data_IF_640011439741
#
_entry.id   IF_640011439741
#
_cell.length_a   1.000
_cell.length_b   1.000
_cell.length_c   1.000
_cell.angle_alpha   90.00
_cell.angle_beta   90.00
_cell.angle_gamma   90.00
#
_symmetry.space_group_name_H-M   'P 1'
#
loop_
_entity.id
_entity.type
_entity.pdbx_description
1 polymer ?
#
# COMPACT_ATOMS: atom_id res chain seq x y z
N UNK A 1 -16.10 -11.19 -91.94
CA UNK A 1 -17.17 -10.28 -92.77
C UNK A 1 -18.58 -10.78 -92.07
N UNK A 2 -19.42 -10.19 -91.21
CA UNK A 2 -20.57 -10.43 -91.47
C UNK A 2 -21.57 -12.47 -91.33
N UNK A 3 -21.64 -12.59 -89.93
CA UNK A 3 -23.49 -12.45 -89.26
C UNK A 3 -24.21 -14.04 -89.85
N UNK A 4 -24.81 -14.45 -88.71
CA UNK A 4 -25.95 -14.88 -89.24
C UNK A 4 -26.03 -16.47 -87.68
N UNK A 5 -25.91 -15.82 -86.26
CA UNK A 5 -26.45 -17.13 -85.95
C UNK A 5 -27.88 -17.14 -85.50
N UNK A 6 -28.29 -18.37 -85.20
CA UNK A 6 -29.61 -18.64 -85.29
C UNK A 6 -30.69 -18.37 -84.00
N UNK A 7 -31.82 -17.85 -84.03
CA UNK A 7 -32.87 -18.12 -83.06
C UNK A 7 -33.15 -19.29 -82.21
N UNK A 8 -33.28 -19.13 -81.06
CA UNK A 8 -33.78 -20.89 -80.35
C UNK A 8 -35.06 -20.02 -79.11
N UNK A 9 -35.71 -20.46 -78.70
CA UNK A 9 -36.68 -19.66 -78.73
C UNK A 9 -37.39 -19.46 -76.69
N UNK A 10 -37.85 -18.06 -76.49
CA UNK A 10 -38.63 -17.98 -75.40
C UNK A 10 -38.52 -19.24 -74.49
N UNK A 11 -37.94 -18.15 -72.99
CA UNK A 11 -38.51 -18.85 -71.97
C UNK A 11 -38.65 -17.67 -70.68
N UNK A 12 -40.26 -17.52 -70.46
CA UNK A 12 -40.71 -16.33 -69.70
C UNK A 12 -40.50 -17.08 -68.69
N UNK A 13 -39.81 -15.71 -67.75
CA UNK A 13 -39.64 -15.79 -65.79
C UNK A 13 -40.32 -14.93 -65.66
N UNK A 14 -41.18 -15.25 -65.16
CA UNK A 14 -42.04 -14.01 -64.16
C UNK A 14 -41.20 -13.65 -62.88
N UNK A 15 -40.51 -12.53 -62.53
CA UNK A 15 -40.21 -12.18 -60.87
C UNK A 15 -41.08 -11.02 -60.82
N UNK A 16 -41.90 -11.74 -59.74
CA UNK A 16 -42.88 -10.79 -59.00
C UNK A 16 -41.86 -9.70 -58.17
N UNK A 17 -41.84 -8.31 -58.20
CA UNK A 17 -41.66 -7.21 -57.33
C UNK A 17 -41.59 -7.37 -55.94
N UNK A 18 -40.99 -8.07 -55.29
CA UNK A 18 -41.22 -7.84 -53.94
C UNK A 18 -40.79 -6.71 -52.92
N UNK A 19 -41.73 -6.01 -52.77
CA UNK A 19 -41.85 -4.55 -51.99
C UNK A 19 -41.36 -4.95 -50.39
N UNK A 20 -40.25 -5.04 -50.23
CA UNK A 20 -39.65 -5.43 -49.44
C UNK A 20 -39.43 -4.23 -47.87
N UNK A 21 -41.03 -4.35 -47.08
CA UNK A 21 -41.12 -3.20 -46.25
C UNK A 21 -40.11 -3.56 -45.11
N UNK A 22 -39.73 -1.98 -44.60
CA UNK A 22 -38.49 -1.67 -43.68
C UNK A 22 -39.09 -1.82 -42.41
N UNK A 23 -38.33 -2.64 -41.76
CA UNK A 23 -38.19 -3.13 -40.15
C UNK A 23 -37.26 -3.37 -39.59
N UNK A 24 -36.82 -2.09 -39.13
CA UNK A 24 -35.78 -1.47 -38.24
C UNK A 24 -36.05 -1.83 -36.93
N UNK A 25 -35.70 -3.19 -36.40
CA UNK A 25 -35.96 -4.03 -35.16
C UNK A 25 -34.64 -2.94 -34.18
N UNK A 26 -34.21 -2.31 -33.85
CA UNK A 26 -33.50 -1.77 -33.07
C UNK A 26 -33.35 -2.39 -31.98
N UNK A 27 -32.15 -3.61 -31.60
CA UNK A 27 -31.69 -4.55 -30.58
C UNK A 27 -30.98 -3.35 -29.83
N UNK A 28 -31.64 -2.69 -28.55
CA UNK A 28 -31.16 -2.50 -27.52
C UNK A 28 -30.75 -3.32 -26.66
N UNK A 29 -29.63 -3.49 -26.76
CA UNK A 29 -28.62 -3.91 -25.63
C UNK A 29 -28.32 -3.31 -24.44
N UNK A 30 -29.21 -3.42 -23.35
CA UNK A 30 -28.84 -2.83 -22.35
C UNK A 30 -27.49 -3.60 -21.34
N UNK A 31 -26.99 -2.91 -21.59
CA UNK A 31 -25.44 -3.36 -20.66
C UNK A 31 -25.91 -3.29 -19.45
N UNK A 32 -25.47 -4.16 -18.79
CA UNK A 32 -25.32 -4.82 -17.57
C UNK A 32 -24.99 -3.51 -17.16
N UNK A 33 -25.15 -2.64 -16.14
CA UNK A 33 -24.69 -1.55 -15.26
C UNK A 33 -23.33 -2.87 -14.61
N UNK A 34 -22.07 -2.03 -15.14
CA UNK A 34 -21.19 -3.18 -13.71
C UNK A 34 -21.65 -2.19 -12.69
N UNK A 35 -21.66 -2.69 -11.24
CA UNK A 35 -21.93 -2.34 -10.12
C UNK A 35 -20.65 -2.19 -10.00
N UNK A 36 -20.25 -1.01 -10.10
CA UNK A 36 -18.56 -0.54 -9.49
C UNK A 36 -18.65 -1.32 -8.02
N UNK A 37 -17.57 -1.78 -7.86
CA UNK A 37 -17.73 -2.73 -6.80
C UNK A 37 -17.50 -1.53 -5.31
N UNK A 38 -18.43 -1.39 -4.38
CA UNK A 38 -18.44 -0.20 -3.62
C UNK A 38 -17.09 -0.31 -3.10
N UNK A 39 -16.22 0.80 -2.70
CA UNK A 39 -15.13 0.81 -2.01
C UNK A 39 -15.06 0.03 -0.78
N UNK A 40 -14.50 -1.29 -0.22
CA UNK A 40 -13.97 -1.91 0.40
C UNK A 40 -14.04 -1.01 1.85
N UNK A 41 -14.51 -0.65 2.27
CA UNK A 41 -14.65 0.13 3.51
C UNK A 41 -14.08 -0.54 4.62
N UNK A 42 -13.04 -0.55 4.62
CA UNK A 42 -12.27 -1.63 5.98
C UNK A 42 -12.34 -0.68 7.02
N UNK A 43 -13.31 -0.76 8.31
CA UNK A 43 -13.97 -0.39 9.14
C UNK A 43 -12.17 -0.26 10.10
N UNK A 44 -12.27 1.39 11.00
CA UNK A 44 -11.01 1.19 11.47
C UNK A 44 -10.66 0.25 12.40
N UNK A 45 -12.56 -0.52 13.36
CA UNK A 45 -12.28 -1.92 13.87
C UNK A 45 -11.60 -3.02 13.49
N UNK A 46 -11.52 -3.04 12.13
CA UNK A 46 -11.06 -4.35 11.63
C UNK A 46 -9.65 -4.16 11.36
N UNK A 47 -8.79 -3.11 11.60
CA UNK A 47 -7.42 -2.60 11.49
C UNK A 47 -6.70 -3.49 12.27
N UNK A 48 -5.79 -4.10 12.23
CA UNK A 48 -5.03 -5.26 13.39
C UNK A 48 -3.52 -4.80 13.15
N UNK A 49 -3.34 -3.77 12.01
CA UNK A 49 -1.68 -3.29 11.65
C UNK A 49 -1.31 -2.50 12.95
N UNK A 50 -0.56 -3.25 13.70
CA UNK A 50 0.05 -2.06 14.60
C UNK A 50 1.68 -1.57 14.58
N UNK A 51 2.05 -0.58 14.33
CA UNK A 51 3.29 -0.13 13.84
C UNK A 51 4.14 0.87 15.24
N UNK A 52 5.23 -0.37 15.39
CA UNK A 52 6.60 0.48 16.15
C UNK A 52 7.71 0.91 15.31
N UNK A 53 7.72 2.32 16.14
CA UNK A 53 8.72 2.79 16.04
C UNK A 53 10.23 2.89 17.22
N UNK A 54 10.88 2.48 17.09
CA UNK A 54 12.36 2.71 17.91
C UNK A 54 13.33 3.69 17.16
N UNK A 55 13.44 4.37 17.98
CA UNK A 55 14.38 5.50 17.65
C UNK A 55 15.82 5.30 18.20
N UNK A 56 16.35 5.50 17.03
CA UNK A 56 18.05 5.49 17.41
C UNK A 56 18.67 6.30 17.76
N UNK A 57 19.91 6.90 18.21
CA UNK A 57 20.26 8.01 18.54
C UNK A 57 20.28 8.91 17.49
N UNK A 58 19.31 10.36 17.82
CA UNK A 58 19.05 11.11 17.21
C UNK A 58 20.36 12.00 16.16
N UNK A 59 21.20 11.90 16.28
CA UNK A 59 22.16 12.32 15.45
C UNK A 59 22.63 11.23 13.85
N UNK A 60 22.11 9.73 14.09
CA UNK A 60 21.28 9.64 12.85
C UNK A 60 20.31 9.63 11.82
N UNK A 61 19.63 10.43 12.72
CA UNK A 61 18.26 10.52 12.08
C UNK A 61 17.42 9.14 11.80
N UNK A 62 18.05 8.08 12.25
CA UNK A 62 17.14 7.07 12.20
C UNK A 62 16.54 6.55 12.90
N UNK A 63 15.81 5.74 12.71
CA UNK A 63 14.72 4.51 13.43
C UNK A 63 14.51 3.71 12.67
N UNK A 64 14.13 2.01 13.60
CA UNK A 64 13.58 1.26 13.00
C UNK A 64 12.52 1.27 13.21
N UNK A 65 11.86 0.30 12.01
CA UNK A 65 10.25 0.24 12.12
C UNK A 65 9.79 -0.89 12.20
N UNK A 66 8.94 -1.28 12.99
CA UNK A 66 8.70 -3.09 12.95
C UNK A 66 6.99 -2.98 12.78
N UNK A 67 6.11 -3.63 11.86
CA UNK A 67 5.16 -3.16 11.85
C UNK A 67 4.36 -5.32 11.79
N UNK A 68 3.41 -5.26 11.92
CA UNK A 68 2.75 -6.44 11.26
C UNK A 68 1.52 -6.22 10.36
N UNK A 69 1.49 -7.05 9.43
CA UNK A 69 0.81 -7.10 8.43
C UNK A 69 -0.39 -8.19 8.36
N UNK A 70 -1.81 -8.02 8.36
CA UNK A 70 -2.49 -9.40 7.97
C UNK A 70 -2.83 -9.86 6.16
N UNK A 71 -2.24 -9.75 5.39
CA UNK A 71 -2.31 -10.53 4.22
C UNK A 71 -3.99 -11.20 3.64
N UNK A 72 -4.89 -10.62 3.76
CA UNK A 72 -6.17 -11.18 3.18
C UNK A 72 -6.71 -11.26 1.68
N UNK A 73 -6.23 -10.74 0.86
CA UNK A 73 -6.66 -10.90 -0.62
C UNK A 73 -5.96 -12.71 -1.08
N UNK A 74 -6.72 -12.83 -1.72
CA UNK A 74 -6.83 -14.37 -2.30
C UNK A 74 -6.20 -13.66 -3.80
N UNK A 75 -4.62 -14.73 -3.74
CA UNK A 75 -3.99 -14.76 -4.85
C UNK A 75 -2.83 -13.65 -4.65
N UNK A 76 -2.38 -12.80 -3.46
CA UNK A 76 -1.63 -12.08 -3.04
C UNK A 76 -0.16 -12.74 -3.07
N UNK A 77 0.79 -12.18 -3.97
CA UNK A 77 1.68 -12.63 -3.75
C UNK A 77 3.18 -11.99 -3.07
N UNK A 78 2.49 -10.59 -2.65
CA UNK A 78 3.62 -9.42 -2.50
C UNK A 78 2.99 -8.68 -1.18
N UNK A 79 4.07 -8.20 -0.80
CA UNK A 79 2.94 -6.54 0.26
C UNK A 79 4.34 -5.58 -0.18
N UNK A 80 4.02 -4.43 -0.22
CA UNK A 80 4.54 -3.15 -0.40
C UNK A 80 4.69 -1.89 0.60
N UNK A 81 6.12 -2.19 0.85
CA UNK A 81 6.21 -0.85 1.77
C UNK A 81 6.61 0.17 0.92
N UNK A 82 6.21 1.65 1.01
CA UNK A 82 6.50 2.34 0.54
C UNK A 82 7.01 3.82 1.09
N UNK A 83 8.34 3.95 1.26
CA UNK A 83 9.07 4.49 1.68
C UNK A 83 8.75 6.30 1.47
N UNK A 84 8.84 6.98 1.86
CA UNK A 84 8.04 8.27 2.18
C UNK A 84 8.98 9.03 1.53
N UNK A 85 8.36 10.13 0.79
CA UNK A 85 9.66 11.10 0.27
C UNK A 85 10.62 11.63 1.25
N UNK A 86 11.83 12.05 0.42
CA UNK A 86 13.03 11.92 2.01
C UNK A 86 13.39 11.11 3.15
N UNK A 87 12.91 10.02 3.07
CA UNK A 87 13.56 8.80 3.53
C UNK A 87 14.29 7.83 3.10
N UNK A 88 15.00 7.50 3.63
CA UNK A 88 16.31 6.30 2.83
C UNK A 88 15.89 4.82 3.49
N UNK A 89 15.80 3.94 3.18
CA UNK A 89 15.67 2.30 3.95
C UNK A 89 16.79 1.61 3.97
N UNK A 90 17.20 0.92 5.22
CA UNK A 90 17.95 0.45 5.16
C UNK A 90 17.80 -1.03 6.23
N UNK A 91 18.33 -2.46 5.92
CA UNK A 91 18.30 -3.31 6.71
C UNK A 91 16.95 -3.96 6.61
N UNK A 92 16.18 -4.16 5.73
CA UNK A 92 14.80 -4.70 5.26
C UNK A 92 15.51 -5.82 5.60
N UNK A 93 13.81 -6.67 6.88
CA UNK A 93 13.71 -8.17 7.28
C UNK A 93 11.98 -8.19 6.88
N UNK A 94 11.75 -9.42 6.53
CA UNK A 94 10.32 -9.49 6.59
C UNK A 94 10.20 -11.47 7.05
N UNK A 95 9.39 -11.47 7.33
CA UNK A 95 9.25 -12.88 8.11
C UNK A 95 8.02 -13.11 8.29
N UNK A 96 7.67 -14.76 7.80
CA UNK A 96 6.27 -15.13 8.07
C UNK A 96 6.25 -15.73 9.56
N UNK A 97 4.78 -14.60 9.99
CA UNK A 97 4.46 -15.16 11.43
C UNK A 97 3.86 -16.21 11.88
N UNK A 98 3.19 -17.31 10.42
CA UNK A 98 2.59 -18.35 10.61
C UNK A 98 3.79 -19.34 10.73
N UNK A 99 5.04 -19.25 10.24
CA UNK A 99 6.32 -20.53 9.75
C UNK A 99 6.87 -20.05 10.76
N UNK A 100 6.78 -18.72 10.67
CA UNK A 100 8.73 -18.48 11.43
C UNK A 100 10.10 -18.09 10.39
N UNK A 101 9.61 -18.43 8.94
CA UNK A 101 10.53 -18.37 8.01
C UNK A 101 10.51 -17.03 7.14
N UNK A 102 11.81 -16.78 6.90
CA UNK A 102 12.56 -15.38 6.55
C UNK A 102 11.99 -15.21 5.30
N UNK A 103 10.93 -14.11 4.73
CA UNK A 103 10.54 -13.84 3.48
C UNK A 103 11.53 -13.37 2.39
N UNK A 104 11.80 -13.57 0.90
CA UNK A 104 12.29 -12.65 0.15
C UNK A 104 11.55 -11.04 0.06
N UNK A 105 12.92 -10.91 0.00
CA UNK A 105 12.51 -9.18 -0.03
C UNK A 105 13.53 -8.76 -1.53
N UNK A 106 12.84 -7.38 -1.70
CA UNK A 106 14.07 -6.47 -2.42
C UNK A 106 13.61 -4.69 -2.39
N UNK A 107 14.67 -3.73 -2.61
CA UNK A 107 14.07 -2.91 -2.67
C UNK A 107 14.18 -2.60 -3.98
N UNK A 108 13.31 -1.72 -4.48
CA UNK A 108 13.12 -0.87 -5.89
C UNK A 108 12.87 0.55 -5.76
N UNK A 109 12.67 0.99 -6.84
CA UNK A 109 12.51 2.57 -6.65
C UNK A 109 10.89 2.40 -7.77
N UNK A 110 9.82 3.32 -7.26
CA UNK A 110 8.95 3.32 -7.75
C UNK A 110 8.42 3.35 -9.51
N UNK A 111 9.56 4.00 -9.95
CA UNK A 111 9.94 3.83 -11.19
C UNK A 111 10.20 2.10 -11.73
N UNK A 112 10.39 1.51 -11.36
CA UNK A 112 11.01 0.37 -11.57
C UNK A 112 9.73 -0.37 -11.45
N UNK A 113 9.12 -0.60 -10.17
CA UNK A 113 8.13 -1.08 -9.61
C UNK A 113 6.61 -1.15 -10.80
N UNK A 114 6.45 0.69 -11.57
CA UNK A 114 5.81 0.22 -12.42
C UNK A 114 6.20 -0.31 -13.83
N UNK A 115 7.57 0.01 -14.08
CA UNK A 115 8.24 -0.70 -14.99
C UNK A 115 7.88 -2.60 -15.53
N UNK A 116 7.70 -3.11 -14.32
CA UNK A 116 7.68 -4.10 -13.68
C UNK A 116 6.13 -4.88 -13.57
N UNK A 117 5.12 -4.03 -13.94
CA UNK A 117 4.28 -3.39 -13.71
C UNK A 117 3.32 -3.94 -12.45
N UNK A 118 4.15 -3.92 -11.54
CA UNK A 118 3.60 -4.36 -9.93
C UNK A 118 2.30 -3.56 -9.22
N UNK A 119 1.58 -4.58 -8.58
CA UNK A 119 0.26 -2.81 -8.35
C UNK A 119 0.99 -2.04 -6.87
N UNK A 120 1.68 -1.68 -7.11
CA UNK A 120 2.14 -1.02 -6.21
C UNK A 120 1.54 0.88 -5.78
N UNK A 121 0.51 0.92 -4.77
CA UNK A 121 -0.39 2.26 -4.69
C UNK A 121 0.96 3.03 -4.04
N UNK A 122 0.70 4.17 -4.85
CA UNK A 122 1.25 6.05 -4.06
C UNK A 122 2.72 5.74 -4.36
N UNK A 123 3.06 5.43 -4.99
CA UNK A 123 4.57 5.23 -5.55
C UNK A 123 5.36 6.31 -6.61
N UNK A 124 5.94 7.43 -5.74
CA UNK A 124 7.00 8.64 -7.19
C UNK A 124 7.69 7.60 -7.38
N UNK A 125 8.11 7.91 -8.35
CA UNK A 125 9.49 7.55 -9.59
C UNK A 125 10.15 7.16 -8.53
N UNK A 126 10.94 8.33 -7.83
CA UNK A 126 12.11 8.54 -6.65
C UNK A 126 12.04 7.80 -5.64
N UNK A 127 10.33 6.59 -4.88
CA UNK A 127 10.37 6.57 -3.88
C UNK A 127 11.10 5.66 -3.99
N UNK A 128 12.11 5.04 -2.85
CA UNK A 128 12.14 3.62 -2.69
C UNK A 128 10.75 2.85 -2.26
N UNK A 129 10.93 1.43 -2.80
CA UNK A 129 9.61 0.52 -2.49
C UNK A 129 10.27 -0.95 -2.16
N UNK A 130 10.45 -1.29 -0.47
CA UNK A 130 10.35 -2.59 -0.15
C UNK A 130 9.61 -3.92 -0.72
N UNK A 131 9.51 -4.58 -1.48
CA UNK A 131 8.80 -5.62 -2.15
C UNK A 131 9.44 -6.50 -1.43
N UNK A 132 8.02 -7.79 -0.41
CA UNK A 132 8.28 -8.51 0.56
C UNK A 132 7.22 -9.63 -0.90
N UNK A 133 8.03 -10.68 -1.11
CA UNK A 133 7.47 -11.90 -1.53
C UNK A 133 7.26 -12.67 -0.52
N UNK A 134 5.83 -13.20 -0.60
CA UNK A 134 4.99 -14.00 0.04
C UNK A 134 5.61 -15.52 -0.18
N UNK A 135 5.72 -16.26 0.63
CA UNK A 135 6.48 -17.72 1.07
C UNK A 135 5.82 -18.04 -0.56
N UNK A 136 3.92 -18.42 -0.30
CA UNK A 136 3.20 -18.64 -1.51
C UNK A 136 2.19 -17.55 -1.67
N UNK A 137 1.31 -17.72 -2.86
CA UNK A 137 0.01 -17.57 -2.77
C UNK A 137 -0.89 -17.39 -1.84
N UNK A 138 -1.61 -16.66 -1.44
CA UNK A 138 -2.70 -16.43 -0.50
C UNK A 138 -3.70 -17.42 -1.02
N UNK A 139 -4.13 -18.17 -0.24
CA UNK A 139 -5.25 -19.25 -0.71
C UNK A 139 -6.47 -18.63 -0.47
N UNK A 140 -7.98 -19.06 -1.20
CA UNK A 140 -9.05 -19.12 -0.67
C UNK A 140 -9.50 -18.75 0.71
N UNK A 141 -10.07 -18.00 1.51
CA UNK A 141 -10.89 -18.28 2.78
C UNK A 141 -9.32 -18.26 4.09
N UNK A 142 -7.84 -17.88 3.51
CA UNK A 142 -6.93 -18.02 4.68
C UNK A 142 -6.50 -16.64 4.74
N UNK A 143 -5.87 -16.24 5.70
CA UNK A 143 -5.12 -15.37 5.73
C UNK A 143 -3.26 -15.62 6.46
N UNK A 144 -2.60 -14.94 6.22
CA UNK A 144 -1.23 -15.07 6.08
C UNK A 144 -0.65 -13.61 7.26
N UNK A 145 0.15 -13.63 8.31
CA UNK A 145 0.28 -12.61 8.71
C UNK A 145 1.95 -12.40 9.07
N UNK A 146 2.43 -11.25 8.34
CA UNK A 146 3.54 -11.44 8.04
C UNK A 146 4.12 -10.35 9.09
N UNK A 147 5.43 -9.78 9.44
CA UNK A 147 6.49 -9.19 10.47
C UNK A 147 7.09 -8.52 9.16
N UNK A 148 7.30 -7.13 9.30
CA UNK A 148 8.26 -6.21 8.39
C UNK A 148 8.76 -5.40 9.33
N UNK A 149 10.34 -5.56 9.07
CA UNK A 149 11.01 -4.19 10.26
C UNK A 149 11.85 -3.79 9.26
N UNK A 150 12.26 -2.32 8.84
CA UNK A 150 12.62 -1.31 8.19
C UNK A 150 13.52 -0.46 8.85
N UNK A 151 14.41 0.09 8.84
CA UNK A 151 15.65 0.48 8.80
C UNK A 151 15.23 2.32 8.25
N UNK A 152 14.78 3.25 8.69
CA UNK A 152 14.62 4.43 8.09
C UNK A 152 15.24 5.47 8.42
N UNK A 153 15.86 6.61 7.29
CA UNK A 153 16.72 7.81 7.30
C UNK A 153 15.95 8.74 7.44
N UNK A 154 15.64 9.66 8.43
CA UNK A 154 14.52 10.91 7.73
C UNK A 154 15.11 12.46 8.79
N UNK A 155 16.39 13.09 8.25
CA UNK A 155 16.29 14.08 8.69
C UNK A 155 15.15 15.20 8.99
N UNK A 156 14.25 15.14 8.05
CA UNK A 156 13.39 16.35 8.34
C UNK A 156 11.99 15.78 9.10
N UNK A 157 11.79 14.48 9.64
CA UNK A 157 10.80 14.15 10.87
C UNK A 157 11.59 13.55 12.07
N UNK A 158 12.97 13.96 12.39
CA UNK A 158 14.08 13.37 13.14
C UNK A 158 14.87 13.88 12.97
N UNK A 159 15.47 14.82 14.59
CA UNK A 159 16.77 15.36 14.52
C UNK A 159 16.78 16.12 15.50
N UNK A 160 17.36 16.65 15.65
CA UNK A 160 18.19 17.66 17.62
C UNK A 160 18.07 18.97 16.92
N UNK A 161 17.59 19.95 17.97
CA UNK A 161 16.66 21.42 18.08
C UNK A 161 17.51 21.43 19.16
N UNK A 162 18.49 22.17 19.52
CA UNK A 162 19.16 22.57 20.84
C UNK A 162 19.96 21.26 21.24
N UNK A 163 19.11 20.98 22.95
CA UNK A 163 19.42 20.08 23.54
C UNK A 163 18.35 19.05 23.36
N UNK A 164 17.44 18.68 22.37
CA UNK A 164 15.97 18.20 22.64
C UNK A 164 15.95 17.28 21.04
N UNK A 165 16.05 16.65 21.14
CA UNK A 165 15.38 15.54 20.23
C UNK A 165 14.28 15.76 20.04
N UNK A 166 13.68 15.99 18.66
CA UNK A 166 12.66 16.24 17.68
C UNK A 166 12.27 15.24 16.75
N UNK A 167 10.84 14.44 17.20
CA UNK A 167 9.96 13.98 16.19
C UNK A 167 9.17 14.72 15.66
N UNK A 168 8.63 15.04 14.73
CA UNK A 168 7.73 15.77 13.47
C UNK A 168 7.44 14.77 12.76
N UNK A 169 6.36 13.73 12.91
CA UNK A 169 5.88 12.78 11.89
C UNK A 169 4.53 12.84 11.87
N UNK A 170 4.09 12.25 10.76
CA UNK A 170 2.61 12.15 10.59
C UNK A 170 2.00 10.33 10.29
N UNK A 171 0.84 9.75 11.28
CA UNK A 171 0.37 8.83 11.20
C UNK A 171 -1.07 8.85 10.97
N UNK A 172 -1.28 7.49 9.40
CA UNK A 172 -2.23 7.22 9.17
C UNK A 172 -2.88 5.89 9.58
N UNK A 173 -2.08 5.18 9.98
CA UNK A 173 -2.15 3.97 10.41
C UNK A 173 -3.05 4.25 12.22
N UNK A 174 -3.88 2.89 12.66
CA UNK A 174 -4.54 2.82 13.86
C UNK A 174 -3.84 3.20 15.29
N UNK A 175 -2.73 2.02 15.01
CA UNK A 175 -1.97 1.77 16.08
C UNK A 175 -0.68 2.58 16.07
N UNK A 176 -0.17 2.84 16.95
CA UNK A 176 0.82 3.38 16.30
C UNK A 176 1.99 3.63 17.95
N UNK A 177 3.14 3.24 17.71
CA UNK A 177 4.35 3.34 19.08
C UNK A 177 5.42 3.94 18.63
N UNK A 178 5.93 5.01 19.34
CA UNK A 178 7.31 5.37 19.43
C UNK A 178 7.84 5.49 20.47
N UNK A 179 8.87 4.22 20.59
CA UNK A 179 10.11 4.46 21.46
C UNK A 179 11.22 5.28 21.75
N UNK A 180 11.48 6.11 22.64
CA UNK A 180 12.51 6.83 22.54
C UNK A 180 14.02 6.70 22.50
N UNK A 181 14.76 7.14 22.15
CA UNK A 181 16.08 6.01 22.68
C UNK A 181 16.71 6.00 23.98
N UNK A 182 17.46 5.29 24.50
CA UNK A 182 17.76 4.78 25.66
C UNK A 182 18.55 6.08 26.14
N UNK A 183 18.03 6.31 27.66
CA UNK A 183 18.60 7.55 28.33
C UNK A 183 17.91 8.85 27.89
N UNK A 184 16.62 8.93 26.84
CA UNK A 184 16.14 10.19 26.89
C UNK A 184 14.79 9.81 27.20
N UNK A 185 14.01 11.26 28.08
CA UNK A 185 12.87 11.07 28.27
C UNK A 185 12.16 12.04 27.52
N UNK A 186 10.81 11.86 27.23
CA UNK A 186 9.37 12.67 27.09
C UNK A 186 9.67 13.98 27.53
N UNK A 187 9.67 15.24 26.95
CA UNK A 187 9.38 16.57 27.50
C UNK A 187 8.37 17.30 27.24
N UNK A 188 7.81 16.93 25.79
CA UNK A 188 6.49 17.65 25.43
C UNK A 188 5.97 16.63 23.89
N UNK A 189 4.50 16.67 23.92
CA UNK A 189 3.77 15.75 22.64
C UNK A 189 2.58 16.52 22.58
N UNK A 190 2.28 16.88 21.23
CA UNK A 190 1.03 16.69 21.00
C UNK A 190 -0.22 16.52 20.88
N UNK A 191 -0.11 15.23 20.82
CA UNK A 191 -1.22 13.78 20.48
C UNK A 191 -1.43 13.38 22.05
N UNK A 192 -2.54 13.04 22.22
CA UNK A 192 -2.97 12.22 23.39
C UNK A 192 -2.39 10.70 23.12
N UNK A 193 -1.58 10.51 24.10
CA UNK A 193 -0.98 9.06 23.95
C UNK A 193 -0.67 7.86 25.45
N UNK A 194 -0.84 7.19 25.28
CA UNK A 194 -0.49 6.52 26.89
C UNK A 194 1.44 6.17 26.80
N UNK A 195 1.48 6.76 27.97
CA UNK A 195 3.21 6.81 28.01
C UNK A 195 3.65 6.07 29.12
N UNK A 196 4.35 5.03 28.90
CA UNK A 196 4.85 3.97 29.66
C UNK A 196 6.53 3.78 29.54
N UNK A 197 6.62 3.52 30.77
CA UNK A 197 8.58 2.94 30.96
C UNK A 197 9.02 1.33 30.83
N UNK A 198 9.43 1.40 29.86
CA UNK A 198 10.04 -0.38 29.24
C UNK A 198 10.71 -0.96 30.16
N UNK A 199 10.92 -1.99 30.54
CA UNK A 199 11.89 -2.87 31.51
C UNK A 199 13.59 -2.45 31.46
N UNK A 200 13.82 -2.02 29.95
CA UNK A 200 14.97 -2.00 29.71
C UNK A 200 15.04 0.12 29.72
N UNK A 201 14.27 0.94 30.40
CA UNK A 201 14.17 2.29 30.75
C UNK A 201 13.68 2.83 29.71
N UNK A 202 13.74 2.69 28.49
CA UNK A 202 13.00 3.43 28.07
C UNK A 202 11.74 4.04 27.97
N UNK A 203 11.54 5.51 27.35
CA UNK A 203 9.75 5.73 27.12
C UNK A 203 9.24 5.16 25.96
N UNK A 204 8.11 4.57 26.31
CA UNK A 204 7.24 4.33 25.32
C UNK A 204 6.05 5.26 25.33
N UNK A 205 5.65 5.62 23.98
CA UNK A 205 4.44 6.41 23.62
C UNK A 205 3.60 5.79 22.64
N UNK A 206 2.92 5.75 22.89
CA UNK A 206 1.66 4.48 22.31
C UNK A 206 0.29 5.58 21.66
N UNK A 207 0.15 5.67 20.40
CA UNK A 207 -0.56 6.70 20.19
C UNK A 207 -2.09 5.74 19.28
N UNK A 208 -3.33 6.22 19.43
CA UNK A 208 -4.21 5.75 18.43
C UNK A 208 -4.71 7.07 17.76
N UNK A 209 -4.49 6.75 16.52
CA UNK A 209 -5.27 7.55 15.38
C UNK A 209 -6.95 7.11 15.10
N UNK A 210 -7.16 7.18 15.51
CA UNK A 210 -9.16 7.58 15.63
C UNK A 210 -9.78 7.86 14.36
N UNK A 211 -9.11 8.85 13.67
CA UNK A 211 -10.02 9.52 12.66
C UNK A 211 -9.17 9.34 11.26
N UNK A 212 -9.97 8.98 10.08
CA UNK A 212 -9.90 8.36 8.95
C UNK A 212 -8.98 9.37 8.26
N UNK A 213 -8.11 10.28 8.52
CA UNK A 213 -6.97 10.72 7.64
C UNK A 213 -5.77 10.65 8.94
N UNK A 214 -4.46 11.42 8.42
CA UNK A 214 -3.13 11.50 9.00
C UNK A 214 -3.11 12.62 10.55
N UNK A 215 -3.17 11.80 11.47
CA UNK A 215 -2.54 12.51 12.40
C UNK A 215 -1.32 12.91 12.67
N UNK A 216 -0.76 14.68 13.21
CA UNK A 216 0.54 15.03 13.21
C UNK A 216 0.88 14.49 14.77
N UNK A 217 2.03 13.69 14.84
CA UNK A 217 2.82 13.31 16.23
C UNK A 217 4.23 14.03 16.12
N UNK A 218 4.18 15.09 16.88
CA UNK A 218 4.98 16.04 17.24
C UNK A 218 5.58 15.74 18.97
N UNK A 219 6.88 15.15 18.77
CA UNK A 219 7.25 15.52 20.28
C UNK A 219 8.63 15.97 20.04
N UNK A 220 9.07 16.37 21.79
CA UNK A 220 10.49 16.51 21.80
C UNK A 220 10.83 16.00 23.58
N UNK A 221 12.08 15.80 23.46
CA UNK A 221 12.63 14.60 24.49
C UNK A 221 13.89 15.24 24.59
N UNK A 222 14.47 15.07 25.95
CA UNK A 222 15.29 15.46 26.40
C UNK A 222 16.40 14.15 26.76
N UNK A 223 18.01 14.38 26.77
CA UNK A 223 18.34 13.14 27.22
C UNK A 223 18.45 13.60 29.27
N UNK A 224 18.41 11.91 29.94
CA UNK A 224 18.31 12.32 31.19
C UNK A 224 19.69 12.86 31.82
N UNK A 225 19.49 13.68 33.06
CA UNK A 225 21.05 13.81 33.36
C UNK A 225 21.62 12.65 34.40
N UNK A 226 22.60 12.83 34.10
CA UNK A 226 23.48 11.33 34.37
C UNK A 226 23.44 11.63 36.04
#
# INVERSE_FOLDING_TARGET
MKKRNTLKPLAIRTHLIRLACVSALLLITFGEPVLGQAPILNERAYQDREILYELQGPESHAFRITHDYTVRKPGERYYFNVVRSGSHVTDPESVDLDSGENLKWEVITGKQARSRALPVEDAKEDSEVVVTYLARPLANGTTNRIRLKETYADPKSYYIDGEELVWDRTFGRLRNTVVLPLGWYLTALTSPATIETLPDGRVSVYIVNNRADDIRVYLRARRRPR
#
